data_IF_649695051415
#
_entry.id   IF_649695051415
#
_cell.length_a   1.000
_cell.length_b   1.000
_cell.length_c   1.000
_cell.angle_alpha   90.00
_cell.angle_beta   90.00
_cell.angle_gamma   90.00
#
_symmetry.space_group_name_H-M   'P 1'
#
loop_
_entity.id
_entity.type
_entity.pdbx_description
1 polymer ?
#
# COMPACT_ATOMS: atom_id res chain seq x y z
N UNK A 1 34.73 -17.45 -25.84
CA UNK A 1 36.07 -16.30 -24.94
C UNK A 1 35.90 -16.47 -23.74
N UNK A 2 36.80 -16.95 -22.88
CA UNK A 2 37.06 -16.79 -21.61
C UNK A 2 36.36 -16.04 -21.11
N UNK A 3 35.49 -16.01 -19.52
CA UNK A 3 35.08 -14.96 -18.39
C UNK A 3 36.05 -14.19 -17.32
N UNK A 4 36.84 -13.61 -17.84
CA UNK A 4 38.26 -12.88 -16.72
C UNK A 4 37.22 -12.80 -15.33
N UNK A 5 38.33 -13.46 -14.30
CA UNK A 5 38.09 -13.93 -12.99
C UNK A 5 37.95 -12.12 -12.81
N UNK A 6 38.01 -11.97 -11.60
CA UNK A 6 37.56 -11.56 -10.02
C UNK A 6 39.28 -10.93 -10.19
N UNK A 7 40.06 -11.59 -9.93
CA UNK A 7 41.71 -11.45 -9.52
C UNK A 7 42.43 -10.68 -10.92
N UNK A 8 42.08 -10.60 -11.93
CA UNK A 8 42.43 -10.26 -13.66
C UNK A 8 42.06 -8.61 -13.23
N UNK A 9 40.98 -8.32 -12.89
CA UNK A 9 40.79 -7.25 -12.57
C UNK A 9 41.21 -6.47 -11.79
N UNK A 10 41.67 -7.30 -10.79
CA UNK A 10 42.34 -6.26 -9.29
C UNK A 10 43.71 -5.89 -10.25
N UNK A 11 44.40 -6.93 -11.12
CA UNK A 11 45.72 -6.63 -11.49
C UNK A 11 45.77 -5.27 -12.12
N UNK A 12 44.56 -5.20 -12.99
CA UNK A 12 44.30 -3.79 -14.14
C UNK A 12 44.27 -2.75 -13.44
N UNK A 13 44.24 -2.55 -11.68
CA UNK A 13 43.60 -1.65 -11.18
C UNK A 13 45.30 -1.20 -10.32
N UNK A 14 45.71 -2.24 -9.95
CA UNK A 14 47.12 -2.00 -9.34
C UNK A 14 48.65 -1.41 -10.39
N UNK A 15 47.90 -1.90 -11.56
CA UNK A 15 49.12 -1.08 -12.71
C UNK A 15 48.56 0.26 -13.54
N UNK A 16 47.69 0.77 -12.68
CA UNK A 16 47.48 2.28 -13.16
C UNK A 16 46.97 2.43 -14.30
N UNK A 17 46.51 1.78 -15.22
CA UNK A 17 45.60 2.00 -16.42
C UNK A 17 43.94 2.11 -15.93
N UNK A 18 43.78 3.44 -15.89
CA UNK A 18 42.64 3.91 -16.45
C UNK A 18 41.33 3.24 -16.43
N UNK A 19 40.12 2.99 -15.67
CA UNK A 19 39.07 1.97 -15.10
C UNK A 19 38.29 3.05 -16.20
N UNK A 20 37.87 3.17 -17.15
CA UNK A 20 37.04 3.99 -17.66
C UNK A 20 35.73 3.47 -16.62
N UNK A 21 35.69 4.39 -15.53
CA UNK A 21 34.99 4.18 -14.75
C UNK A 21 33.25 5.28 -14.97
N UNK A 22 32.29 4.31 -15.43
CA UNK A 22 31.27 4.42 -15.77
C UNK A 22 30.57 5.12 -13.83
N UNK A 23 30.90 5.95 -13.82
CA UNK A 23 30.30 6.31 -12.59
C UNK A 23 29.41 7.50 -12.54
N UNK A 24 28.47 7.48 -13.78
CA UNK A 24 27.44 8.14 -14.09
C UNK A 24 26.26 7.37 -13.84
N UNK A 25 26.52 5.85 -13.86
CA UNK A 25 25.10 4.66 -12.90
C UNK A 25 24.66 4.37 -12.41
N UNK A 26 25.80 5.10 -11.16
CA UNK A 26 25.88 4.59 -10.15
C UNK A 26 25.18 5.80 -8.91
N UNK A 27 24.52 6.97 -9.71
CA UNK A 27 24.02 8.32 -9.09
C UNK A 27 22.42 8.46 -9.11
N UNK A 28 21.89 7.01 -9.85
CA UNK A 28 20.42 7.12 -10.34
C UNK A 28 19.71 6.57 -9.34
N UNK A 29 20.01 5.71 -7.38
CA UNK A 29 19.60 4.95 -7.31
C UNK A 29 18.77 5.64 -6.17
N UNK A 30 18.24 6.42 -6.26
CA UNK A 30 17.23 7.07 -4.98
C UNK A 30 15.89 6.54 -5.94
N UNK A 31 15.43 5.53 -5.22
CA UNK A 31 14.09 5.62 -5.85
C UNK A 31 13.04 6.67 -5.74
N UNK A 32 12.52 6.86 -6.69
CA UNK A 32 11.47 7.94 -7.18
C UNK A 32 10.38 8.12 -6.31
N UNK A 33 10.77 8.72 -5.13
CA UNK A 33 9.16 8.93 -4.21
C UNK A 33 7.72 9.07 -5.29
N UNK A 34 6.71 8.20 -4.80
CA UNK A 34 5.74 8.42 -5.36
C UNK A 34 5.12 10.14 -5.48
N UNK A 35 4.91 10.69 -5.79
CA UNK A 35 3.78 11.50 -5.86
C UNK A 35 2.29 11.38 -6.49
N UNK A 36 1.37 12.11 -5.35
CA UNK A 36 0.30 11.86 -6.10
C UNK A 36 -1.22 11.48 -5.02
N UNK A 37 -1.96 11.08 -4.98
CA UNK A 37 -2.97 10.69 -4.11
C UNK A 37 -3.55 9.40 -3.92
N UNK A 38 -3.79 8.60 -3.21
CA UNK A 38 -3.78 7.03 -2.91
C UNK A 38 -4.93 6.80 -2.39
N UNK A 39 -5.72 5.97 -2.83
CA UNK A 39 -6.94 5.42 -1.53
C UNK A 39 -6.31 4.46 -1.06
N UNK A 40 -6.50 3.94 0.08
CA UNK A 40 -5.88 2.75 0.83
C UNK A 40 -7.22 2.07 1.37
N UNK A 41 -7.19 0.58 1.40
CA UNK A 41 -8.42 -0.13 1.25
C UNK A 41 -8.35 -1.44 2.50
N UNK A 42 -8.65 -1.39 3.48
CA UNK A 42 -8.57 -2.97 4.21
C UNK A 42 -10.10 -3.20 4.12
N UNK A 43 -10.20 -4.32 3.09
CA UNK A 43 -12.06 -5.00 2.62
C UNK A 43 -12.41 -5.95 3.45
N UNK A 44 -13.42 -5.54 4.39
CA UNK A 44 -13.78 -6.70 5.17
C UNK A 44 -15.53 -6.74 5.49
N UNK A 45 -16.17 -7.19 4.91
CA UNK A 45 -18.04 -7.46 5.11
C UNK A 45 -18.25 -6.72 6.87
N UNK A 46 -17.94 -6.53 7.37
CA UNK A 46 -18.47 -5.82 9.08
C UNK A 46 -17.72 -4.36 9.11
N UNK A 47 -16.04 -4.20 8.80
CA UNK A 47 -15.59 -3.03 9.01
C UNK A 47 -14.42 -3.22 7.88
N UNK A 48 -14.93 -2.32 6.86
CA UNK A 48 -13.86 -1.99 5.75
C UNK A 48 -13.28 -0.93 6.31
N UNK A 49 -12.18 -0.44 6.59
CA UNK A 49 -10.86 0.37 6.30
C UNK A 49 -11.15 1.45 5.32
N UNK A 50 -10.36 2.92 5.08
CA UNK A 50 -10.76 3.41 4.26
C UNK A 50 -9.82 4.72 4.70
N UNK A 51 -8.48 4.74 3.69
CA UNK A 51 -7.48 6.26 4.13
C UNK A 51 -7.60 6.57 2.89
N UNK A 52 -7.63 7.57 2.92
CA UNK A 52 -7.13 8.60 1.52
C UNK A 52 -5.92 9.63 1.84
N UNK A 53 -4.96 9.25 1.27
CA UNK A 53 -3.70 9.82 1.57
C UNK A 53 -2.57 10.47 0.26
N UNK A 54 -2.81 12.02 0.34
CA UNK A 54 -1.59 12.87 -0.42
C UNK A 54 -0.36 12.44 0.26
N UNK A 55 0.09 11.98 -1.37
CA UNK A 55 1.63 12.14 -1.03
C UNK A 55 2.82 13.48 -2.15
N UNK A 56 3.00 14.57 -1.74
CA UNK A 56 3.56 15.86 -2.52
C UNK A 56 4.85 15.60 -3.01
N UNK A 57 5.23 16.59 -3.64
CA UNK A 57 6.59 16.68 -4.01
C UNK A 57 7.49 17.01 -2.69
N UNK A 58 8.80 16.09 -2.86
CA UNK A 58 9.48 16.49 -1.73
C UNK A 58 9.48 15.42 -0.56
N UNK A 59 8.18 14.47 -0.58
CA UNK A 59 8.09 13.87 0.27
C UNK A 59 7.30 13.65 1.73
N UNK A 60 6.64 14.52 1.69
CA UNK A 60 5.96 15.22 2.78
C UNK A 60 4.30 14.11 2.17
N UNK A 61 3.58 13.46 3.52
CA UNK A 61 2.05 12.68 3.04
C UNK A 61 1.12 13.62 4.08
N UNK A 62 -0.02 13.75 3.64
CA UNK A 62 -0.65 14.02 4.09
C UNK A 62 -1.80 12.86 3.88
N UNK A 63 -2.92 12.79 5.31
CA UNK A 63 -3.84 11.85 5.54
C UNK A 63 -5.07 13.14 5.55
N UNK A 64 -5.49 12.69 4.07
CA UNK A 64 -6.95 13.99 3.46
C UNK A 64 -8.21 13.19 4.19
N UNK A 65 -8.16 12.05 4.61
CA UNK A 65 -9.40 11.25 5.24
C UNK A 65 -8.81 9.55 5.44
N UNK A 66 -10.21 9.32 6.43
CA UNK A 66 -9.45 7.95 7.01
C UNK A 66 -10.96 7.74 7.64
N UNK A 67 -11.34 6.66 7.00
CA UNK A 67 -13.34 5.94 7.96
C UNK A 67 -12.95 4.78 7.49
N UNK A 68 -13.39 4.41 9.26
CA UNK A 68 -14.35 2.74 9.05
C UNK A 68 -15.55 2.58 8.25
N UNK A 69 -16.63 1.70 7.89
CA UNK A 69 -17.24 1.59 7.52
C UNK A 69 -17.94 0.26 8.06
N UNK A 70 -18.29 0.47 9.29
CA UNK A 70 -19.16 -0.31 10.07
C UNK A 70 -20.46 -1.10 10.34
N UNK A 71 -20.80 -1.85 10.19
CA UNK A 71 -21.94 -2.83 9.40
C UNK A 71 -22.28 -3.85 10.98
N UNK A 72 -23.44 -3.33 11.35
CA UNK A 72 -24.00 -4.30 12.36
C UNK A 72 -24.85 -5.78 11.77
N UNK A 73 -24.45 -6.93 12.50
CA UNK A 73 -24.87 -8.10 12.47
C UNK A 73 -25.67 -8.41 11.51
N UNK A 74 -26.66 -8.14 11.97
CA UNK A 74 -28.31 -8.11 11.37
C UNK A 74 -28.40 -7.39 9.95
N UNK A 75 -27.51 -6.86 9.48
CA UNK A 75 -27.57 -6.64 7.87
C UNK A 75 -27.19 -7.50 7.12
N UNK A 76 -27.52 -7.82 5.89
CA UNK A 76 -27.38 -9.01 5.14
C UNK A 76 -26.03 -8.94 3.73
N UNK A 77 -25.83 -10.08 3.95
CA UNK A 77 -24.27 -9.67 3.04
C UNK A 77 -24.48 -8.63 1.67
N UNK A 78 -25.51 -9.35 0.83
CA UNK A 78 -25.67 -7.85 -0.58
C UNK A 78 -25.78 -6.92 -0.02
N UNK A 79 -26.46 -6.36 1.14
CA UNK A 79 -26.79 -4.85 1.85
C UNK A 79 -24.94 -4.26 2.43
N UNK A 80 -24.59 -5.38 2.50
CA UNK A 80 -22.95 -5.15 3.03
C UNK A 80 -22.14 -5.27 1.75
N UNK A 81 -22.15 -5.62 0.83
CA UNK A 81 -21.33 -5.29 -0.10
C UNK A 81 -21.80 -4.23 -1.12
N UNK A 82 -22.96 -3.80 -1.10
CA UNK A 82 -23.39 -2.68 -1.94
C UNK A 82 -23.32 -1.49 -1.20
N UNK A 83 -23.07 -1.64 0.52
CA UNK A 83 -22.81 -0.45 1.22
C UNK A 83 -21.05 -0.17 0.57
N UNK A 84 -19.98 -1.22 0.46
CA UNK A 84 -19.14 -0.74 0.54
C UNK A 84 -18.54 -0.17 -0.85
N UNK A 85 -19.45 -0.76 -1.85
CA UNK A 85 -19.43 -0.20 -2.95
C UNK A 85 -19.58 1.22 -3.22
N UNK A 86 -20.77 1.74 -2.56
CA UNK A 86 -21.53 3.13 -2.41
C UNK A 86 -20.63 3.81 -2.03
N UNK A 87 -19.72 3.33 -0.88
CA UNK A 87 -18.35 3.99 0.14
C UNK A 87 -16.96 4.36 -1.10
N UNK A 88 -17.02 2.92 -1.47
CA UNK A 88 -15.63 3.54 -2.58
C UNK A 88 -15.99 4.28 -3.84
N UNK A 89 -17.56 3.80 -4.45
CA UNK A 89 -17.50 5.26 -5.42
C UNK A 89 -17.41 6.60 -4.90
N UNK A 90 -18.26 6.82 -3.24
CA UNK A 90 -18.35 8.14 -2.70
C UNK A 90 -16.97 8.69 -2.68
N UNK A 91 -15.60 7.95 -2.30
CA UNK A 91 -14.58 8.29 -1.83
C UNK A 91 -13.92 8.69 -3.25
N UNK A 92 -14.03 7.53 -4.37
CA UNK A 92 -13.13 7.86 -5.90
C UNK A 92 -13.83 9.65 -6.46
N UNK A 93 -15.03 9.66 -6.58
CA UNK A 93 -15.99 10.62 -6.75
C UNK A 93 -15.30 11.74 -5.93
N UNK A 94 -15.13 12.03 -4.80
CA UNK A 94 -14.98 12.86 -3.86
C UNK A 94 -13.53 13.52 -3.60
N UNK A 95 -13.10 12.73 -4.50
CA UNK A 95 -10.96 12.78 -4.51
C UNK A 95 -10.77 13.24 -5.67
N UNK A 96 -9.79 13.24 -5.99
CA UNK A 96 -8.58 12.93 -7.11
C UNK A 96 -7.83 12.05 -6.69
N UNK A 97 -8.26 10.71 -6.94
CA UNK A 97 -7.52 9.70 -6.96
C UNK A 97 -6.77 9.10 -7.85
N UNK A 98 -5.50 8.89 -7.70
CA UNK A 98 -5.00 8.52 -8.94
C UNK A 98 -4.52 7.01 -9.34
N UNK A 99 -4.46 6.44 -7.70
CA UNK A 99 -4.54 4.70 -7.90
C UNK A 99 -5.42 3.92 -6.54
N UNK A 100 -5.58 2.90 -6.32
CA UNK A 100 -6.33 2.60 -5.02
C UNK A 100 -5.32 1.02 -4.66
N UNK A 101 -5.05 1.25 -3.75
CA UNK A 101 -4.18 0.13 -2.71
C UNK A 101 -5.19 -0.63 -1.87
N UNK A 102 -5.06 -2.24 -1.81
CA UNK A 102 -5.97 -2.88 -1.44
C UNK A 102 -5.38 -3.52 -0.83
N UNK A 103 -5.73 -3.88 0.71
CA UNK A 103 -4.90 -5.40 1.18
C UNK A 103 -5.58 -6.56 0.88
N UNK A 104 -4.31 -7.38 0.85
CA UNK A 104 -4.39 -8.80 0.00
C UNK A 104 -5.55 -9.69 0.78
N UNK A 105 -6.32 -10.29 0.90
CA UNK A 105 -6.82 -11.70 1.55
C UNK A 105 -5.55 -12.71 1.57
N UNK A 106 -4.90 -13.22 2.55
CA UNK A 106 -3.97 -14.45 2.64
C UNK A 106 -4.57 -15.61 3.39
N UNK A 107 -4.83 -16.59 2.98
CA UNK A 107 -5.03 -17.98 3.11
C UNK A 107 -5.95 -18.20 4.44
N UNK A 108 -7.37 -18.39 3.94
CA UNK A 108 -8.20 -18.43 5.28
C UNK A 108 -8.62 -20.13 5.38
N UNK A 109 -8.28 -20.72 5.96
CA UNK A 109 -8.49 -22.49 6.35
C UNK A 109 -10.18 -22.47 6.17
N UNK A 110 -10.95 -21.39 6.67
CA UNK A 110 -12.30 -21.77 6.42
C UNK A 110 -12.78 -21.70 5.04
N UNK A 111 -13.04 -21.79 4.19
CA UNK A 111 -14.01 -21.89 3.35
C UNK A 111 -15.32 -20.61 2.99
N UNK A 112 -15.96 -20.54 4.20
CA UNK A 112 -16.98 -19.92 4.17
C UNK A 112 -16.53 -18.23 4.57
N UNK A 113 -15.72 -18.32 5.39
CA UNK A 113 -14.84 -16.80 5.47
C UNK A 113 -14.16 -16.38 4.19
N UNK A 114 -13.07 -17.92 3.11
CA UNK A 114 -12.79 -17.04 2.44
C UNK A 114 -13.60 -16.53 0.57
N UNK A 115 -14.75 -16.98 0.87
CA UNK A 115 -15.61 -16.60 -0.13
C UNK A 115 -16.32 -15.06 0.49
N UNK A 116 -16.79 -14.89 1.94
CA UNK A 116 -17.21 -13.90 2.60
C UNK A 116 -15.91 -12.68 2.22
N UNK A 117 -14.77 -13.15 2.40
CA UNK A 117 -13.36 -11.84 2.05
C UNK A 117 -13.66 -11.44 0.67
N UNK A 118 -13.50 -12.86 -0.33
CA UNK A 118 -13.22 -12.25 -1.51
C UNK A 118 -14.58 -11.44 -1.96
N UNK A 119 -15.61 -12.00 -1.86
CA UNK A 119 -16.98 -11.16 -1.96
C UNK A 119 -16.55 -9.14 -1.51
N UNK A 120 -16.01 -9.50 -0.56
CA UNK A 120 -15.84 -7.67 -0.09
C UNK A 120 -14.72 -7.07 -1.10
N UNK A 121 -13.73 -8.02 -0.89
CA UNK A 121 -12.87 -7.64 -2.00
C UNK A 121 -13.09 -7.23 -3.14
N UNK A 122 -14.22 -8.53 -3.74
CA UNK A 122 -14.27 -8.16 -5.36
C UNK A 122 -15.72 -7.06 -5.40
N UNK A 123 -16.17 -6.52 -4.49
CA UNK A 123 -16.99 -5.12 -4.46
C UNK A 123 -15.92 -3.74 -4.64
N UNK A 124 -15.25 -3.88 -3.91
CA UNK A 124 -14.54 -2.82 -3.55
C UNK A 124 -13.42 -2.93 -4.89
N UNK A 125 -12.65 -3.83 -5.74
CA UNK A 125 -12.08 -3.97 -6.87
C UNK A 125 -12.88 -3.51 -7.96
N UNK A 126 -14.19 -3.84 -8.00
CA UNK A 126 -15.55 -4.03 -8.77
C UNK A 126 -15.62 -1.90 -9.18
N UNK A 127 -15.88 -1.26 -7.65
CA UNK A 127 -16.06 -0.28 -7.82
C UNK A 127 -14.80 0.37 -8.12
N UNK A 128 -13.82 0.61 -7.55
CA UNK A 128 -12.52 1.38 -8.68
C UNK A 128 -12.27 1.01 -10.34
N UNK A 129 -13.10 -0.34 -10.46
CA UNK A 129 -12.57 -0.55 -11.68
C UNK A 129 -13.88 0.45 -12.55
N UNK A 130 -14.75 0.54 -12.03
CA UNK A 130 -16.40 1.55 -12.60
C UNK A 130 -15.61 2.82 -12.88
N UNK A 131 -14.37 3.61 -12.21
CA UNK A 131 -14.31 4.47 -12.41
C UNK A 131 -12.57 4.90 -13.00
N UNK A 132 -12.18 3.74 -13.84
CA UNK A 132 -11.26 3.37 -14.64
C UNK A 132 -10.00 3.31 -13.67
N UNK A 133 -9.62 3.32 -12.67
CA UNK A 133 -8.68 3.21 -11.16
C UNK A 133 -7.66 1.95 -11.61
N UNK A 134 -6.63 2.05 -11.57
CA UNK A 134 -5.69 1.16 -11.54
C UNK A 134 -5.98 0.88 -9.74
N UNK A 135 -5.97 -0.45 -9.87
CA UNK A 135 -6.01 -1.46 -8.06
C UNK A 135 -4.53 -2.02 -8.29
N UNK A 136 -4.13 -1.89 -7.10
CA UNK A 136 -2.89 -2.61 -6.96
C UNK A 136 -3.20 -3.42 -5.31
N UNK A 137 -2.63 -4.40 -5.16
CA UNK A 137 -2.31 -5.63 -4.23
C UNK A 137 -1.62 -5.93 -2.89
N UNK A 138 -1.65 -5.71 -1.97
CA UNK A 138 -0.36 -5.60 -1.03
C UNK A 138 -0.82 -6.73 0.05
N UNK A 139 0.26 -7.96 0.48
CA UNK A 139 -0.19 -8.79 1.30
C UNK A 139 0.10 -8.21 2.59
N UNK A 140 -0.30 -8.62 3.53
CA UNK A 140 -0.58 -7.80 4.90
C UNK A 140 1.11 -8.05 5.88
N UNK A 141 2.09 -9.38 5.31
CA UNK A 141 3.52 -9.03 5.40
C UNK A 141 4.51 -8.46 4.69
N UNK A 142 3.89 -7.76 3.70
CA UNK A 142 4.59 -6.83 2.18
C UNK A 142 4.34 -5.63 3.18
N UNK A 143 2.68 -4.92 3.27
CA UNK A 143 2.52 -3.85 4.17
C UNK A 143 3.26 -3.72 5.81
N UNK A 144 3.36 -4.78 6.42
CA UNK A 144 4.14 -4.64 7.56
C UNK A 144 5.85 -3.91 7.51
N UNK A 145 6.24 -4.80 6.67
CA UNK A 145 7.68 -4.55 6.22
C UNK A 145 8.11 -2.96 5.48
N UNK A 146 7.02 -2.76 4.93
CA UNK A 146 7.04 -1.49 4.02
C UNK A 146 7.00 -0.36 5.21
N UNK A 147 5.96 -0.27 6.31
CA UNK A 147 5.79 0.50 6.93
C UNK A 147 6.76 0.81 8.15
N UNK A 148 7.02 -0.40 7.99
CA UNK A 148 7.60 -1.12 9.93
C UNK A 148 9.20 -1.29 9.45
N UNK A 149 9.46 -1.73 8.61
CA UNK A 149 10.92 -2.02 8.27
C UNK A 149 10.41 -3.89 8.52
N UNK A 150 9.51 -4.46 9.11
CA UNK A 150 9.77 -5.87 9.89
C UNK A 150 7.98 -6.36 9.42
N UNK A 151 8.35 -7.04 8.14
CA UNK A 151 6.83 -8.22 7.94
C UNK A 151 6.38 -9.03 9.04
N UNK A 152 6.93 -9.08 10.10
CA UNK A 152 6.34 -9.35 11.63
C UNK A 152 5.89 -8.12 12.77
N UNK A 153 6.08 -7.16 12.23
CA UNK A 153 5.26 -6.14 13.47
C UNK A 153 3.88 -6.70 13.57
N UNK A 154 3.40 -5.98 15.12
CA UNK A 154 2.48 -6.09 15.64
C UNK A 154 0.83 -4.99 14.87
N UNK A 155 -0.09 -4.97 14.83
CA UNK A 155 -1.09 -4.09 14.00
C UNK A 155 -0.99 -3.10 14.63
N UNK A 156 -0.35 -2.88 16.48
CA UNK A 156 -0.32 -1.60 17.19
C UNK A 156 0.77 -0.49 16.75
N UNK A 157 1.91 -1.70 16.50
CA UNK A 157 2.66 -1.47 15.85
C UNK A 157 3.01 -0.28 14.50
N UNK A 158 2.39 -1.26 13.55
CA UNK A 158 1.87 -0.63 12.31
C UNK A 158 1.32 0.53 12.44
N UNK A 159 -0.04 0.91 13.53
CA UNK A 159 -0.86 2.09 13.59
C UNK A 159 -0.23 3.40 14.32
N UNK A 160 1.10 2.72 15.13
CA UNK A 160 1.84 4.35 15.83
C UNK A 160 2.56 4.27 14.83
N UNK A 161 3.64 3.69 14.12
CA UNK A 161 4.17 4.47 12.76
C UNK A 161 3.75 4.73 12.12
N UNK A 162 2.64 4.19 11.76
CA UNK A 162 1.07 5.08 10.59
C UNK A 162 0.95 6.79 10.93
N UNK A 163 1.02 6.79 12.22
CA UNK A 163 0.59 7.94 13.29
C UNK A 163 1.91 9.41 12.97
N UNK A 164 3.00 8.43 12.81
CA UNK A 164 3.87 9.10 13.09
C UNK A 164 4.38 9.58 11.65
N UNK A 165 4.12 9.05 10.91
CA UNK A 165 4.75 9.19 9.54
C UNK A 165 3.36 10.22 8.65
N UNK A 166 2.15 10.29 9.31
CA UNK A 166 1.20 11.55 8.62
C UNK A 166 0.87 12.52 9.21
N UNK A 167 1.52 12.83 10.58
CA UNK A 167 2.26 14.12 11.17
C UNK A 167 0.65 14.56 11.68
N UNK A 168 -0.12 13.76 12.01
CA UNK A 168 -1.38 14.37 12.44
C UNK A 168 -1.66 13.89 14.23
N UNK A 169 -1.63 14.64 14.99
CA UNK A 169 -1.55 13.53 16.51
C UNK A 169 -2.95 13.04 16.92
N UNK A 170 -3.62 12.76 15.59
CA UNK A 170 -5.07 12.44 15.62
C UNK A 170 -5.12 10.69 15.91
N UNK A 171 -6.06 10.42 16.53
CA UNK A 171 -5.95 8.48 17.03
C UNK A 171 -6.46 8.43 16.14
N UNK A 172 -6.27 7.63 14.93
CA UNK A 172 -6.54 6.46 14.18
C UNK A 172 -7.25 5.26 14.73
N UNK A 173 -8.82 5.20 14.25
CA UNK A 173 -8.61 3.50 14.76
C UNK A 173 -7.96 2.69 14.08
N UNK A 174 -8.13 1.41 14.21
CA UNK A 174 -6.69 0.35 13.95
C UNK A 174 -7.15 -0.03 12.35
N UNK A 175 -8.49 -0.12 11.59
CA UNK A 175 -8.78 -0.35 10.79
C UNK A 175 -8.42 0.99 9.28
N UNK A 176 -8.62 1.78 9.88
CA UNK A 176 -8.03 3.27 9.19
C UNK A 176 -6.35 3.44 9.10
N UNK A 177 -5.70 2.34 10.13
CA UNK A 177 -4.31 3.38 10.50
C UNK A 177 -3.67 1.99 9.25
N UNK A 178 -4.41 0.21 9.37
CA UNK A 178 -4.28 -0.25 8.34
C UNK A 178 -4.41 -0.24 6.76
N UNK A 179 -5.84 0.23 6.65
CA UNK A 179 -6.24 1.28 5.28
C UNK A 179 -4.92 2.17 4.73
N UNK A 180 -4.34 3.31 5.74
CA UNK A 180 -3.20 3.82 5.55
C UNK A 180 -2.01 3.03 5.39
N UNK A 181 -1.80 2.33 6.14
CA UNK A 181 -0.35 1.25 6.06
C UNK A 181 -0.34 0.94 4.77
N UNK A 182 -1.78 0.25 3.96
CA UNK A 182 -1.62 -0.17 2.67
C UNK A 182 -1.48 0.90 1.58
N UNK A 183 -1.93 2.12 1.54
CA UNK A 183 -1.27 3.55 0.91
C UNK A 183 0.23 3.77 0.90
N UNK A 184 0.79 3.67 1.49
CA UNK A 184 1.93 4.02 2.08
C UNK A 184 2.76 2.96 1.55
N UNK A 185 1.96 1.66 1.42
CA UNK A 185 3.32 0.55 0.78
C UNK A 185 3.11 0.54 -0.52
N UNK A 186 1.93 1.30 -0.76
CA UNK A 186 2.18 1.19 -2.53
C UNK A 186 3.04 2.50 -2.68
N UNK A 187 2.93 3.50 -2.15
CA UNK A 187 4.29 4.48 -2.46
C UNK A 187 5.61 4.85 -2.20
N UNK A 188 6.02 3.63 -1.50
CA UNK A 188 7.03 3.00 -0.56
C UNK A 188 7.90 1.94 -1.76
N UNK A 189 6.94 1.37 -2.63
CA UNK A 189 7.35 -0.27 -3.25
C UNK A 189 7.09 -0.19 -4.55
N UNK A 190 5.90 1.11 -4.71
CA UNK A 190 6.44 1.30 -6.46
C UNK A 190 7.40 2.36 -6.64
#
# INVERSE_FOLDING_TARGET
MARKGVRDLWKAKVEGKAVNSNLGAMASLVKKKYVGTILGVDPSLRGSGFAVVEFASGGRQTLLRSETLKQRAKVSMPQCLGNICEKMLHLLDTYEIDVVALEQTIYVQNYQTAQILGAARGAAIAAAAMRGKEVFEYPPLRVKQAVVGNGRASKEQVAKTVRTLLGHGALLELDESDAAAVAMTHAFTG
#
